data_IF_301074982447
#
_entry.id   IF_301074982447
#
_cell.length_a   1.000
_cell.length_b   1.000
_cell.length_c   1.000
_cell.angle_alpha   90.00
_cell.angle_beta   90.00
_cell.angle_gamma   90.00
#
_symmetry.space_group_name_H-M   'P 1'
#
loop_
_entity.id
_entity.type
_entity.pdbx_description
1 polymer ?
#
# COMPACT_ATOMS: atom_id res chain seq x y z
N UNK A 1 -19.79 -21.80 3.47
CA UNK A 1 -20.36 -21.92 4.85
C UNK A 1 -20.03 -21.00 5.94
N UNK A 2 -18.59 -20.52 6.34
CA UNK A 2 -18.14 -19.41 7.06
C UNK A 2 -18.47 -18.20 6.92
N UNK A 3 -18.21 -17.95 5.65
CA UNK A 3 -18.77 -16.70 4.89
C UNK A 3 -20.13 -16.37 5.77
N UNK A 4 -21.07 -16.90 5.10
CA UNK A 4 -22.53 -16.27 5.08
C UNK A 4 -22.84 -16.44 6.44
N UNK A 5 -22.43 -17.44 7.74
CA UNK A 5 -22.61 -17.75 8.95
C UNK A 5 -22.07 -16.93 9.93
N UNK A 6 -20.85 -16.36 9.41
CA UNK A 6 -20.38 -15.36 10.83
C UNK A 6 -19.76 -14.03 10.37
N UNK A 7 -19.23 -14.42 8.63
CA UNK A 7 -18.15 -13.37 8.60
C UNK A 7 -18.90 -11.73 7.96
N UNK A 8 -20.04 -12.42 6.92
CA UNK A 8 -20.34 -11.50 5.82
C UNK A 8 -21.24 -10.19 6.68
N UNK A 9 -22.18 -10.67 7.79
CA UNK A 9 -22.66 -9.23 8.52
C UNK A 9 -21.68 -8.42 9.22
N UNK A 10 -20.45 -8.98 9.60
CA UNK A 10 -20.08 -8.08 10.32
C UNK A 10 -19.02 -7.35 9.51
N UNK A 11 -18.82 -8.04 8.45
CA UNK A 11 -18.04 -7.00 7.44
C UNK A 11 -18.86 -6.09 6.35
N UNK A 12 -20.00 -6.57 6.09
CA UNK A 12 -20.78 -5.44 5.62
C UNK A 12 -21.06 -4.04 6.50
N UNK A 13 -21.46 -4.64 7.76
CA UNK A 13 -21.43 -3.21 8.83
C UNK A 13 -20.37 -2.55 8.85
N UNK A 14 -18.91 -2.81 9.00
CA UNK A 14 -17.48 -2.51 8.82
C UNK A 14 -17.49 -1.43 7.91
N UNK A 15 -17.79 -2.03 6.23
CA UNK A 15 -17.75 -1.06 5.48
C UNK A 15 -18.67 -0.54 5.09
N UNK A 16 -19.92 -0.56 5.82
CA UNK A 16 -20.98 0.81 6.00
C UNK A 16 -20.45 1.93 6.98
N UNK A 17 -20.05 1.52 7.98
CA UNK A 17 -19.46 2.25 8.66
C UNK A 17 -18.37 3.04 8.52
N UNK A 18 -17.40 2.22 7.69
CA UNK A 18 -15.91 3.07 7.65
C UNK A 18 -16.58 4.14 5.87
N UNK A 19 -17.23 3.95 4.98
CA UNK A 19 -17.72 4.55 3.99
C UNK A 19 -18.73 5.94 4.20
N UNK A 20 -19.72 5.64 5.52
CA UNK A 20 -20.38 6.69 6.57
C UNK A 20 -19.56 8.02 6.92
N UNK A 21 -18.40 7.32 7.48
CA UNK A 21 -17.93 8.54 8.47
C UNK A 21 -16.38 8.64 7.73
N UNK A 22 -15.92 7.91 6.45
CA UNK A 22 -14.41 8.38 5.41
C UNK A 22 -13.09 8.34 5.93
N UNK A 23 -13.21 7.68 7.33
CA UNK A 23 -11.88 7.29 7.92
C UNK A 23 -12.34 5.94 9.10
N UNK A 24 -11.28 5.83 9.57
CA UNK A 24 -10.84 4.40 10.67
C UNK A 24 -12.05 5.00 11.39
N UNK A 25 -12.78 3.97 11.95
CA UNK A 25 -13.76 4.52 12.66
C UNK A 25 -13.02 3.97 14.28
N UNK A 26 -12.99 4.64 15.37
CA UNK A 26 -12.90 4.66 17.01
C UNK A 26 -13.94 4.12 16.94
N UNK A 27 -13.35 3.19 18.88
CA UNK A 27 -13.78 2.41 19.66
C UNK A 27 -15.39 2.35 19.69
N UNK A 28 -16.02 3.07 20.05
CA UNK A 28 -17.32 3.49 20.48
C UNK A 28 -18.16 3.20 19.13
N UNK A 29 -17.69 3.49 17.98
CA UNK A 29 -18.38 3.47 16.68
C UNK A 29 -18.49 1.70 16.57
N UNK A 30 -17.31 1.29 16.49
CA UNK A 30 -16.90 0.19 15.49
C UNK A 30 -17.80 -0.76 16.84
N UNK A 31 -17.89 -0.65 18.06
CA UNK A 31 -18.71 -1.48 19.35
C UNK A 31 -20.63 -1.04 19.39
N UNK A 32 -20.81 -0.52 18.57
CA UNK A 32 -22.20 -0.07 18.58
C UNK A 32 -22.71 -0.16 17.64
N UNK A 33 -21.94 -0.45 16.10
CA UNK A 33 -22.24 -0.67 14.71
C UNK A 33 -21.74 -1.84 14.40
N UNK A 34 -20.75 -2.43 14.64
CA UNK A 34 -19.83 -3.62 14.38
C UNK A 34 -20.13 -4.81 15.45
N UNK A 35 -20.09 -4.28 16.47
CA UNK A 35 -20.44 -5.31 17.81
C UNK A 35 -18.53 -5.50 18.24
N UNK A 36 -17.77 -5.05 17.88
CA UNK A 36 -16.73 -4.71 18.41
C UNK A 36 -15.57 -4.17 18.37
N UNK A 37 -14.14 -3.72 19.14
CA UNK A 37 -13.64 -3.05 19.65
C UNK A 37 -12.84 -2.35 18.26
N UNK A 38 -12.20 -1.57 17.92
CA UNK A 38 -11.53 -1.08 17.05
C UNK A 38 -10.31 -2.20 16.83
N UNK A 39 -9.89 -2.20 17.62
CA UNK A 39 -8.50 -3.07 17.33
C UNK A 39 -8.63 -4.72 16.66
N UNK A 40 -10.45 -5.16 17.31
CA UNK A 40 -10.56 -6.53 16.98
C UNK A 40 -11.04 -6.59 15.72
N UNK A 41 -11.36 -5.17 15.69
CA UNK A 41 -12.16 -4.99 13.61
C UNK A 41 -11.38 -4.73 13.13
N UNK A 42 -9.92 -4.53 13.63
CA UNK A 42 -8.65 -4.22 12.46
C UNK A 42 -8.10 -6.00 12.69
N UNK A 43 -8.17 -6.63 13.34
CA UNK A 43 -8.00 -8.21 13.12
C UNK A 43 -8.86 -8.91 12.49
N UNK A 44 -10.12 -8.86 13.07
CA UNK A 44 -11.60 -9.69 11.87
C UNK A 44 -10.79 -9.16 10.73
N UNK A 45 -11.12 -7.60 9.98
CA UNK A 45 -10.45 -7.37 8.57
C UNK A 45 -9.36 -8.10 8.25
N UNK A 46 -8.39 -8.24 8.44
CA UNK A 46 -7.41 -8.87 8.48
C UNK A 46 -7.43 -10.41 8.46
N UNK A 47 -7.62 -11.08 9.38
CA UNK A 47 -8.16 -12.62 9.29
C UNK A 47 -9.66 -12.91 8.03
N UNK A 48 -10.20 -11.96 7.41
CA UNK A 48 -11.03 -11.66 6.75
C UNK A 48 -10.22 -11.64 5.30
N UNK A 49 -9.22 -11.07 4.86
CA UNK A 49 -8.50 -11.18 3.87
C UNK A 49 -7.85 -12.04 3.48
N UNK A 50 -7.23 -12.91 4.63
CA UNK A 50 -6.28 -14.01 4.52
C UNK A 50 -7.35 -15.23 4.66
N UNK A 51 -8.57 -15.28 4.80
CA UNK A 51 -9.66 -16.21 4.48
C UNK A 51 -9.90 -16.06 3.33
N UNK A 52 -10.45 -14.96 2.85
CA UNK A 52 -10.61 -14.69 1.39
C UNK A 52 -8.90 -15.07 -0.25
N UNK A 53 -8.12 -14.52 0.32
CA UNK A 53 -7.07 -15.27 -0.34
C UNK A 53 -6.97 -16.66 -0.35
N UNK A 54 -6.73 -17.53 0.87
CA UNK A 54 -7.15 -18.65 1.17
C UNK A 54 -8.14 -19.62 0.69
N UNK A 55 -9.06 -18.81 0.13
CA UNK A 55 -9.83 -19.49 -0.71
C UNK A 55 -10.08 -19.18 -2.14
N UNK A 56 -9.20 -18.05 -2.76
CA UNK A 56 -8.58 -18.04 -4.21
C UNK A 56 -7.53 -18.91 -4.28
N UNK A 57 -6.77 -19.22 -3.64
CA UNK A 57 -5.57 -20.01 -4.05
C UNK A 57 -5.67 -21.66 -3.77
N UNK A 58 -6.84 -22.31 -2.78
CA UNK A 58 -7.41 -22.97 -2.73
C UNK A 58 -7.97 -23.73 -3.91
N UNK A 59 -8.78 -22.57 -4.65
CA UNK A 59 -9.33 -22.80 -6.05
C UNK A 59 -8.78 -22.63 -6.91
N UNK A 60 -7.61 -22.67 -6.94
CA UNK A 60 -6.61 -22.55 -8.35
C UNK A 60 -5.97 -23.60 -8.01
N UNK A 61 -5.74 -24.30 -7.06
CA UNK A 61 -4.91 -25.88 -6.67
C UNK A 61 -5.79 -27.09 -6.95
N UNK A 62 -7.62 -26.58 -6.73
CA UNK A 62 -8.36 -27.79 -6.71
C UNK A 62 -8.65 -28.48 -7.86
N UNK A 63 -8.07 -27.98 -9.01
CA UNK A 63 -7.88 -28.43 -10.27
C UNK A 63 -7.26 -29.74 -10.22
N UNK A 64 -5.79 -29.71 -9.68
CA UNK A 64 -4.85 -30.91 -9.55
C UNK A 64 -4.81 -31.74 -8.42
N UNK A 65 -5.68 -31.07 -6.93
CA UNK A 65 -6.22 -32.17 -6.16
C UNK A 65 -7.26 -32.93 -6.30
N UNK A 66 -7.18 -34.84 -5.81
CA UNK A 66 -8.35 -35.10 -5.74
C UNK A 66 -9.13 -34.83 -4.21
N UNK A 67 -10.33 -35.16 -4.50
CA UNK A 67 -11.30 -35.39 -2.96
C UNK A 67 -10.73 -36.31 -1.96
N UNK A 68 -10.21 -35.91 -0.71
CA UNK A 68 -10.28 -36.85 0.51
C UNK A 68 -10.78 -38.09 0.23
N UNK A 69 -10.42 -39.33 0.33
CA UNK A 69 -11.60 -40.19 0.97
C UNK A 69 -11.49 -40.23 2.42
N UNK A 70 -12.74 -40.49 2.59
CA UNK A 70 -13.06 -40.25 4.11
C UNK A 70 -13.35 -41.88 4.38
N UNK A 71 -12.65 -42.81 5.28
CA UNK A 71 -12.64 -43.62 5.85
C UNK A 71 -13.27 -43.79 7.27
N UNK A 72 -14.29 -44.26 7.41
CA UNK A 72 -14.82 -44.69 8.34
C UNK A 72 -14.55 -46.17 9.38
N UNK A 73 -13.91 -46.08 10.46
CA UNK A 73 -13.81 -47.43 11.43
C UNK A 73 -14.79 -47.91 11.13
N UNK A 74 -14.91 -49.05 11.41
CA UNK A 74 -16.09 -50.18 11.81
C UNK A 74 -17.20 -49.46 13.23
N UNK A 75 -16.24 -49.51 14.12
CA UNK A 75 -16.37 -49.45 15.32
C UNK A 75 -17.59 -47.45 15.26
N UNK A 76 -17.18 -46.78 14.19
CA UNK A 76 -17.86 -45.45 13.97
C UNK A 76 -19.04 -45.84 13.37
N UNK A 77 -19.26 -47.00 11.82
CA UNK A 77 -20.24 -46.99 11.16
C UNK A 77 -21.73 -46.90 12.01
N UNK A 78 -22.11 -47.24 12.74
CA UNK A 78 -23.30 -47.35 13.87
C UNK A 78 -23.53 -45.99 14.32
N UNK A 79 -22.59 -44.91 15.10
CA UNK A 79 -22.64 -44.10 15.72
C UNK A 79 -23.52 -42.88 14.87
N UNK A 80 -25.02 -42.57 15.56
CA UNK A 80 -25.92 -41.43 15.20
C UNK A 80 -25.29 -40.17 15.65
N UNK A 81 -24.52 -39.09 14.41
CA UNK A 81 -24.59 -37.87 15.37
C UNK A 81 -24.20 -36.59 13.90
N UNK A 82 -24.11 -35.64 14.47
CA UNK A 82 -24.31 -34.31 13.26
C UNK A 82 -22.99 -34.55 12.12
N UNK A 83 -23.30 -34.25 11.27
CA UNK A 83 -21.88 -34.36 10.19
C UNK A 83 -20.88 -33.44 10.38
N UNK A 84 -19.56 -34.49 10.02
CA UNK A 84 -18.21 -33.95 10.74
C UNK A 84 -18.01 -32.58 9.73
N UNK A 85 -16.90 -32.13 10.05
CA UNK A 85 -16.69 -30.62 9.30
C UNK A 85 -15.82 -31.22 8.53
N UNK A 86 -15.50 -32.38 7.51
CA UNK A 86 -14.95 -32.35 6.51
C UNK A 86 -15.77 -32.89 5.82
N UNK A 87 -16.81 -33.75 6.17
CA UNK A 87 -17.85 -33.80 5.47
C UNK A 87 -19.08 -32.98 5.08
N UNK A 88 -19.17 -32.00 5.78
CA UNK A 88 -19.77 -30.48 5.10
C UNK A 88 -18.63 -29.90 4.39
N UNK A 89 -17.13 -29.74 4.40
CA UNK A 89 -16.40 -28.79 3.74
C UNK A 89 -16.21 -29.32 2.28
N UNK A 90 -16.60 -31.19 2.04
CA UNK A 90 -16.78 -31.63 0.79
C UNK A 90 -18.27 -30.91 0.04
N UNK A 91 -18.87 -31.09 0.71
CA UNK A 91 -20.49 -30.66 0.31
C UNK A 91 -20.43 -28.98 0.17
N UNK A 92 -19.24 -28.12 0.35
CA UNK A 92 -19.44 -27.09 -0.33
C UNK A 92 -19.06 -26.75 -1.98
N UNK A 93 -19.80 -26.24 -2.38
CA UNK A 93 -20.21 -25.27 -3.80
C UNK A 93 -18.66 -24.67 -3.68
N UNK A 94 -17.84 -24.77 -4.94
CA UNK A 94 -17.17 -24.00 -5.73
C UNK A 94 -17.10 -22.70 -5.53
N UNK A 95 -16.36 -22.33 -5.59
CA UNK A 95 -16.53 -20.09 -4.69
C UNK A 95 -16.45 -20.14 -6.51
N UNK A 96 -17.06 -18.66 -6.84
CA UNK A 96 -17.22 -17.97 -8.04
C UNK A 96 -15.82 -17.08 -7.97
N UNK A 97 -14.95 -17.51 -8.18
CA UNK A 97 -13.37 -16.84 -8.42
C UNK A 97 -13.50 -14.78 -8.68
N UNK A 98 -14.27 -14.60 -9.55
CA UNK A 98 -13.60 -13.47 -9.58
C UNK A 98 -14.91 -12.47 -8.61
N UNK A 99 -15.50 -12.72 -7.90
CA UNK A 99 -16.88 -12.21 -6.87
C UNK A 99 -15.36 -12.28 -5.67
N UNK A 100 -15.01 -13.36 -5.27
CA UNK A 100 -14.40 -13.68 -4.16
C UNK A 100 -12.75 -12.78 -4.28
N UNK A 101 -12.49 -12.80 -5.38
CA UNK A 101 -11.60 -11.50 -5.51
C UNK A 101 -11.96 -10.33 -5.55
N UNK A 102 -12.78 -9.35 -6.02
CA UNK A 102 -13.88 -8.42 -6.12
C UNK A 102 -14.13 -8.22 -4.35
N UNK A 103 -14.16 -9.15 -3.47
CA UNK A 103 -14.38 -9.18 -2.22
C UNK A 103 -13.20 -8.43 -1.30
N UNK A 104 -12.17 -9.53 -1.18
CA UNK A 104 -10.91 -9.92 -0.94
C UNK A 104 -9.82 -8.37 -1.46
N UNK A 105 -10.48 -7.96 -2.59
CA UNK A 105 -9.75 -6.39 -2.81
C UNK A 105 -10.62 -4.93 -1.48
N UNK A 106 -11.68 -5.13 -1.70
CA UNK A 106 -12.82 -4.64 -0.51
C UNK A 106 -12.01 -4.94 0.68
N UNK A 107 -12.17 -6.12 1.18
CA UNK A 107 -11.12 -6.62 2.55
C UNK A 107 -9.83 -5.84 2.65
N UNK A 108 -9.41 -5.97 1.86
CA UNK A 108 -8.12 -5.45 1.74
C UNK A 108 -8.16 -3.78 1.88
N UNK A 109 -8.44 -3.05 1.56
CA UNK A 109 -8.89 -1.81 1.56
C UNK A 109 -9.11 -1.75 2.77
N UNK A 110 -10.48 -2.32 3.77
CA UNK A 110 -10.89 -1.66 4.91
C UNK A 110 -9.82 -2.35 6.37
N UNK A 111 -9.05 -2.98 5.57
CA UNK A 111 -7.60 -3.14 6.38
C UNK A 111 -6.58 -2.49 6.48
N UNK A 112 -6.48 -2.12 5.32
CA UNK A 112 -5.59 -0.67 5.19
C UNK A 112 -5.54 0.30 5.80
N UNK A 113 -7.11 0.59 5.32
CA UNK A 113 -8.01 1.90 6.16
C UNK A 113 -7.48 1.74 7.86
N UNK A 114 -7.91 0.75 8.81
CA UNK A 114 -8.13 0.77 10.21
C UNK A 114 -6.99 0.56 10.58
N UNK A 115 -6.10 -0.28 9.92
CA UNK A 115 -4.35 -0.20 10.22
C UNK A 115 -3.40 0.84 9.93
N UNK A 116 -3.49 1.52 9.17
CA UNK A 116 -2.95 2.90 8.93
C UNK A 116 -3.46 4.16 9.55
N UNK A 117 -4.35 3.63 10.37
CA UNK A 117 -5.44 4.84 10.73
C UNK A 117 -5.79 6.12 9.35
N UNK A 118 -6.08 5.21 8.50
CA UNK A 118 -6.35 6.63 7.23
C UNK A 118 -7.64 7.12 7.07
N UNK A 119 -7.29 8.18 6.70
CA UNK A 119 -8.60 9.64 6.78
C UNK A 119 -8.97 10.01 5.40
N UNK A 120 -10.32 10.37 5.40
CA UNK A 120 -10.68 11.49 3.99
C UNK A 120 -10.38 9.59 2.75
N UNK A 121 -10.86 8.57 3.25
CA UNK A 121 -11.53 7.65 1.87
C UNK A 121 -13.00 6.73 2.67
N UNK A 122 -13.44 6.66 1.42
CA UNK A 122 -14.41 6.15 1.54
C UNK A 122 -14.56 4.89 0.86
N UNK A 123 -13.96 3.75 1.24
CA UNK A 123 -14.17 2.48 0.64
C UNK A 123 -14.98 2.29 -0.38
N UNK A 124 -16.06 2.65 -0.59
CA UNK A 124 -17.27 2.13 -1.54
C UNK A 124 -16.90 3.27 -2.43
N UNK A 125 -16.76 4.47 -2.59
CA UNK A 125 -16.11 5.19 -3.39
C UNK A 125 -15.09 4.80 -4.62
N UNK A 126 -14.19 3.95 -4.34
CA UNK A 126 -13.39 3.12 -5.46
C UNK A 126 -14.13 2.51 -6.19
N UNK A 127 -15.37 1.91 -5.84
CA UNK A 127 -16.22 1.16 -7.01
C UNK A 127 -17.20 1.84 -7.27
N UNK A 128 -17.80 1.37 -9.18
CA UNK A 128 -18.80 1.68 -9.30
C UNK A 128 -19.85 1.12 -8.97
N UNK A 129 -20.89 1.49 -9.54
CA UNK A 129 -22.34 0.76 -9.35
C UNK A 129 -22.74 -0.57 -9.43
N UNK A 130 -21.53 -1.27 -10.06
CA UNK A 130 -22.23 -2.48 -10.01
C UNK A 130 -21.58 -3.61 -9.51
N UNK A 131 -20.06 -3.19 -9.10
CA UNK A 131 -19.16 -3.39 -7.99
C UNK A 131 -19.56 -3.66 -6.64
N UNK A 132 -20.06 -2.13 -6.18
CA UNK A 132 -21.23 -1.64 -5.11
C UNK A 132 -21.81 -2.83 -4.87
N UNK A 133 -22.98 -3.39 -6.14
CA UNK A 133 -24.31 -4.55 -5.64
C UNK A 133 -23.39 -5.86 -5.66
N UNK A 134 -22.36 -6.18 -5.71
CA UNK A 134 -22.13 -7.49 -5.65
C UNK A 134 -21.33 -7.57 -4.58
N UNK A 135 -20.70 -6.40 -3.71
CA UNK A 135 -20.29 -6.80 -2.36
C UNK A 135 -21.56 -7.61 -1.62
N UNK A 136 -20.75 -8.68 -0.71
CA UNK A 136 -21.43 -8.98 0.12
C UNK A 136 -22.68 -10.23 -0.06
N UNK A 137 -22.55 -10.70 -1.35
CA UNK A 137 -23.44 -12.04 -1.79
C UNK A 137 -22.59 -13.01 -1.83
N UNK A 138 -23.40 -14.36 -2.00
CA UNK A 138 -22.95 -15.85 -1.42
C UNK A 138 -21.70 -15.90 -2.92
N UNK A 139 -20.80 -16.54 -2.34
CA UNK A 139 -19.44 -16.58 -2.46
C UNK A 139 -18.92 -17.33 -3.73
N UNK A 140 -20.35 -18.45 -4.00
CA UNK A 140 -20.47 -19.22 -4.98
C UNK A 140 -21.62 -18.68 -6.12
N UNK A 141 -21.82 -17.23 -5.67
CA UNK A 141 -22.75 -16.87 -6.77
C UNK A 141 -22.58 -15.94 -8.13
N UNK A 142 -23.14 -16.12 -9.08
CA UNK A 142 -22.24 -15.22 -10.20
C UNK A 142 -23.24 -14.15 -10.51
N UNK A 143 -22.13 -12.78 -10.15
CA UNK A 143 -22.26 -11.81 -9.79
C UNK A 143 -21.85 -10.85 -11.49
N UNK A 144 -23.12 -9.85 -11.96
CA UNK A 144 -22.29 -8.71 -12.64
C UNK A 144 -21.26 -7.77 -12.43
N UNK A 145 -19.66 -8.38 -12.97
CA UNK A 145 -18.88 -7.73 -11.89
C UNK A 145 -18.47 -6.12 -12.87
N UNK A 146 -17.58 -5.21 -12.31
CA UNK A 146 -17.26 -3.97 -13.47
C UNK A 146 -16.25 -4.53 -14.27
N UNK A 147 -16.58 -4.27 -15.97
CA UNK A 147 -15.63 -4.77 -16.95
C UNK A 147 -15.64 -3.24 -17.79
N UNK A 148 -14.45 -3.01 -18.36
CA UNK A 148 -13.99 -1.92 -19.67
C UNK A 148 -13.63 -0.76 -18.27
N UNK A 149 -13.44 0.06 -19.05
CA UNK A 149 -12.98 1.81 -19.21
C UNK A 149 -13.90 2.44 -17.61
N UNK A 150 -12.66 2.69 -15.92
CA UNK A 150 -13.69 3.38 -15.22
C UNK A 150 -13.42 4.57 -14.83
N UNK A 151 -14.95 5.52 -14.30
CA UNK A 151 -14.81 6.66 -14.27
C UNK A 151 -13.62 7.33 -14.00
N UNK A 152 -13.08 8.36 -14.76
CA UNK A 152 -11.40 9.13 -14.38
C UNK A 152 -11.20 9.62 -12.89
N UNK A 153 -12.73 10.14 -12.57
CA UNK A 153 -12.77 10.38 -10.61
C UNK A 153 -12.67 9.16 -9.85
N UNK A 154 -12.83 8.28 -10.30
CA UNK A 154 -13.32 7.08 -9.71
C UNK A 154 -11.22 6.53 -9.24
N UNK A 155 -10.57 6.46 -10.66
CA UNK A 155 -9.40 6.46 -11.00
C UNK A 155 -8.65 7.35 -10.18
N UNK A 156 -8.79 8.59 -10.06
CA UNK A 156 -8.22 9.14 -9.63
C UNK A 156 -8.01 9.00 -7.89
N UNK A 157 -9.16 8.80 -7.15
CA UNK A 157 -9.54 8.53 -6.15
C UNK A 157 -8.59 7.04 -5.55
N UNK A 158 -8.73 6.31 -6.72
CA UNK A 158 -8.05 4.81 -6.59
C UNK A 158 -6.36 4.69 -6.53
N UNK A 159 -5.92 6.21 -7.19
CA UNK A 159 -4.44 6.70 -6.85
C UNK A 159 -4.23 7.01 -6.27
N UNK A 160 -4.79 7.77 -5.63
CA UNK A 160 -4.85 8.53 -3.78
C UNK A 160 -4.71 7.61 -2.88
N UNK A 161 -5.57 6.68 -3.12
CA UNK A 161 -5.93 6.02 -1.75
C UNK A 161 -4.38 4.95 -1.83
N UNK A 162 -4.21 4.32 -2.60
CA UNK A 162 -2.77 3.44 -3.14
C UNK A 162 -1.47 3.79 -2.81
N UNK A 163 -1.48 5.23 -3.37
CA UNK A 163 -0.46 5.99 -2.92
C UNK A 163 -0.50 6.80 -1.46
N UNK A 164 -1.46 6.60 -0.53
CA UNK A 164 -1.67 7.44 1.02
C UNK A 164 -1.20 5.64 1.66
N UNK A 165 -1.63 4.51 1.37
CA UNK A 165 -1.37 3.62 1.85
C UNK A 165 0.29 3.07 2.16
N UNK A 166 0.70 3.42 1.12
CA UNK A 166 2.32 3.48 0.75
C UNK A 166 2.95 4.49 1.53
N UNK A 167 2.51 5.59 1.56
CA UNK A 167 3.14 6.45 2.68
C UNK A 167 2.94 6.08 3.72
N UNK A 168 1.83 5.43 4.65
CA UNK A 168 1.74 5.45 5.93
C UNK A 168 2.70 4.25 5.85
N UNK A 169 2.53 3.16 5.25
CA UNK A 169 3.11 1.97 5.36
C UNK A 169 5.08 2.19 5.32
N UNK A 170 5.32 3.04 4.44
CA UNK A 170 6.76 3.73 4.85
C UNK A 170 7.18 4.98 6.04
N UNK A 171 5.56 5.43 6.71
CA UNK A 171 6.46 6.03 7.72
C UNK A 171 5.71 5.09 9.00
N UNK A 172 5.16 3.85 9.22
CA UNK A 172 4.99 3.14 9.83
C UNK A 172 6.08 2.39 10.06
N UNK A 173 7.04 1.73 8.57
CA UNK A 173 8.26 1.22 8.97
C UNK A 173 9.56 2.33 9.50
N UNK A 174 9.40 3.61 9.34
CA UNK A 174 10.48 4.23 10.08
C UNK A 174 10.69 5.10 11.39
N UNK A 175 9.03 5.10 12.11
CA UNK A 175 8.65 5.41 13.14
C UNK A 175 9.19 3.25 13.77
N UNK A 176 8.98 2.49 13.30
CA UNK A 176 9.69 1.44 14.10
C UNK A 176 11.19 1.24 13.80
N UNK A 177 12.01 1.57 12.88
CA UNK A 177 13.11 1.76 13.44
C UNK A 177 13.37 2.39 14.73
N UNK A 178 13.03 3.61 14.59
CA UNK A 178 13.14 4.57 15.81
C UNK A 178 13.17 4.25 17.10
N UNK A 179 11.75 3.41 17.02
CA UNK A 179 11.60 2.64 18.50
C UNK A 179 11.27 1.70 19.05
N UNK A 180 12.47 1.05 19.60
CA UNK A 180 12.26 -0.80 19.92
C UNK A 180 10.51 -0.97 20.75
N UNK A 181 9.84 -0.63 20.02
CA UNK A 181 8.45 -0.82 20.18
C UNK A 181 7.75 -2.32 19.66
N UNK A 182 8.39 -3.01 20.83
CA UNK A 182 7.77 -4.50 20.66
C UNK A 182 5.94 -4.92 20.75
N UNK A 183 5.33 -3.43 21.32
CA UNK A 183 4.10 -3.23 21.30
C UNK A 183 3.16 -3.85 20.50
N UNK A 184 3.55 -2.96 19.52
CA UNK A 184 2.70 -3.16 18.14
C UNK A 184 2.28 -4.54 17.46
N UNK A 185 3.53 -4.92 17.19
CA UNK A 185 3.60 -6.44 16.14
C UNK A 185 2.86 -7.76 17.25
N UNK A 186 3.08 -7.71 18.58
CA UNK A 186 2.04 -8.43 19.16
C UNK A 186 0.60 -8.81 19.42
N UNK A 187 0.11 -7.10 18.74
CA UNK A 187 -1.02 -7.10 18.61
C UNK A 187 -1.75 -7.09 17.50
N UNK A 188 -1.23 -8.23 16.55
CA UNK A 188 -1.15 -8.56 15.22
C UNK A 188 -0.21 -9.30 14.86
N UNK A 189 -0.42 -10.22 15.31
CA UNK A 189 0.44 -11.72 14.74
C UNK A 189 0.43 -12.53 13.38
N UNK A 190 -0.76 -12.22 12.41
CA UNK A 190 -0.66 -12.29 11.81
C UNK A 190 -0.50 -11.34 10.53
N UNK A 191 -0.01 -10.25 11.32
CA UNK A 191 0.67 -9.04 10.14
C UNK A 191 2.18 -9.36 9.69
N UNK A 192 3.06 -10.19 10.16
CA UNK A 192 4.49 -10.85 10.26
C UNK A 192 4.84 -10.80 9.25
N UNK A 193 5.47 -9.64 8.37
CA UNK A 193 5.93 -9.93 7.10
C UNK A 193 5.29 -9.66 5.95
N UNK A 194 3.82 -8.84 6.04
CA UNK A 194 2.89 -8.42 5.05
C UNK A 194 4.05 -6.76 4.40
N UNK A 195 4.37 -7.28 3.13
CA UNK A 195 4.69 -6.11 2.59
C UNK A 195 3.94 -5.24 1.93
N UNK A 196 3.16 -4.09 3.00
CA UNK A 196 2.37 -3.30 2.46
C UNK A 196 2.52 -2.27 0.93
N UNK A 197 4.05 -2.12 1.06
CA UNK A 197 3.82 -1.55 -0.74
C UNK A 197 3.91 -2.48 -2.13
N UNK A 198 4.03 -3.75 -1.37
CA UNK A 198 3.72 -4.73 -2.68
C UNK A 198 2.39 -4.97 -2.41
N UNK A 199 1.73 -5.16 -1.59
CA UNK A 199 0.07 -5.45 -1.61
C UNK A 199 -0.37 -4.43 -2.49
N UNK A 200 0.22 -2.67 -2.41
CA UNK A 200 -0.55 -1.82 -2.75
C UNK A 200 -0.07 -1.61 -4.19
N UNK A 201 1.01 -2.39 -4.68
CA UNK A 201 1.06 -2.33 -5.78
C UNK A 201 0.13 -3.65 -6.80
N UNK A 202 -0.06 -4.91 -5.99
CA UNK A 202 -0.72 -5.90 -6.48
C UNK A 202 -2.55 -5.58 -6.30
N UNK A 203 -3.20 -4.43 -5.96
CA UNK A 203 -3.92 -4.09 -5.63
C UNK A 203 -3.90 -3.27 -6.55
N UNK A 204 -3.11 -2.54 -7.50
CA UNK A 204 -3.02 -1.75 -8.31
C UNK A 204 -4.14 -1.93 -9.31
N UNK A 205 -3.24 -3.50 -9.92
CA UNK A 205 -4.12 -4.00 -10.66
C UNK A 205 -5.51 -4.19 -11.16
N UNK A 206 -6.08 -4.93 -9.93
CA UNK A 206 -7.79 -4.74 -9.29
C UNK A 206 -8.31 -3.59 -9.98
N UNK A 207 -7.90 -2.53 -9.22
CA UNK A 207 -8.19 -1.04 -8.87
C UNK A 207 -8.00 -0.67 -10.73
N UNK A 208 -7.25 -1.21 -11.89
CA UNK A 208 -7.10 -0.65 -13.45
C UNK A 208 -6.34 1.11 -12.82
N UNK A 209 -5.16 0.62 -12.36
CA UNK A 209 -4.38 1.76 -11.78
C UNK A 209 -2.84 0.84 -12.19
N UNK A 210 -1.82 2.21 -12.84
CA UNK A 210 -0.61 1.63 -12.90
C UNK A 210 0.28 1.25 -11.86
N UNK A 211 0.45 -0.24 -11.95
CA UNK A 211 1.35 -0.76 -10.56
C UNK A 211 2.50 0.27 -10.80
N UNK A 212 3.32 0.16 -11.50
CA UNK A 212 4.81 1.07 -11.64
C UNK A 212 4.44 2.60 -11.29
N UNK A 213 3.09 3.56 -11.10
CA UNK A 213 3.04 4.68 -10.67
C UNK A 213 3.11 4.07 -8.48
N UNK A 214 2.93 3.24 -8.38
CA UNK A 214 2.80 2.85 -7.07
C UNK A 214 4.17 2.37 -6.35
N UNK A 215 5.31 2.16 -7.28
CA UNK A 215 6.21 1.19 -7.03
C UNK A 215 7.00 2.71 -6.91
N UNK A 216 6.69 3.76 -8.21
CA UNK A 216 7.52 4.78 -8.07
C UNK A 216 7.50 5.95 -7.00
N UNK A 217 6.07 5.55 -6.49
CA UNK A 217 5.79 6.39 -4.79
C UNK A 217 6.58 5.86 -3.56
N UNK A 218 6.85 4.65 -3.81
CA UNK A 218 7.25 3.72 -2.73
C UNK A 218 8.37 4.15 -2.53
N UNK A 219 9.59 4.04 -3.97
CA UNK A 219 10.88 4.84 -4.22
C UNK A 219 11.09 5.88 -3.60
N UNK A 220 9.83 6.77 -4.02
CA UNK A 220 10.00 8.48 -3.20
C UNK A 220 10.23 8.73 -2.27
N UNK A 221 8.93 7.75 -1.55
CA UNK A 221 8.72 7.80 -0.17
C UNK A 221 10.28 7.54 1.00
N UNK A 222 10.37 6.28 0.13
CA UNK A 222 11.91 5.38 0.62
C UNK A 222 12.86 6.85 1.13
N UNK A 223 13.44 7.89 -0.32
CA UNK A 223 14.19 8.64 -0.42
C UNK A 223 13.77 9.67 0.71
N UNK A 224 12.48 10.10 0.35
CA UNK A 224 12.04 11.32 1.58
C UNK A 224 12.00 10.93 2.93
N UNK A 225 11.89 9.65 3.76
CA UNK A 225 12.25 9.55 5.23
C UNK A 225 13.82 9.44 5.19
N UNK A 226 14.63 9.42 4.08
CA UNK A 226 16.00 8.78 4.37
C UNK A 226 16.62 7.17 4.48
N UNK A 227 15.96 6.81 3.88
CA UNK A 227 15.99 5.43 3.81
C UNK A 227 16.58 4.96 2.79
N UNK A 228 18.04 6.05 2.00
CA UNK A 228 18.06 5.42 0.83
C UNK A 228 18.89 4.13 0.29
N UNK A 229 19.08 3.23 1.08
CA UNK A 229 19.22 2.73 0.98
C UNK A 229 18.38 1.11 0.93
N UNK A 230 17.14 1.23 0.97
CA UNK A 230 15.79 0.75 0.76
C UNK A 230 15.56 1.25 -0.78
N UNK A 231 15.00 2.71 -0.59
CA UNK A 231 15.03 3.17 -1.80
C UNK A 231 15.91 2.75 -3.44
N UNK A 232 17.32 2.75 -3.34
CA UNK A 232 17.81 1.72 -4.42
C UNK A 232 17.74 0.36 -4.63
N UNK A 233 17.45 -0.33 -3.17
CA UNK A 233 16.86 -2.04 -3.38
C UNK A 233 15.07 -1.58 -4.47
N UNK A 234 14.10 -1.12 -3.82
CA UNK A 234 13.16 -0.63 -4.29
C UNK A 234 12.93 -0.35 -5.88
N UNK A 235 14.20 0.40 -6.32
CA UNK A 235 14.17 1.40 -7.81
C UNK A 235 14.98 -0.05 -8.98
N UNK A 236 15.07 -1.08 -8.14
CA UNK A 236 14.74 -2.45 -9.15
C UNK A 236 14.14 -2.53 -9.91
N UNK A 237 12.84 -2.78 -8.75
CA UNK A 237 11.32 -3.02 -9.61
C UNK A 237 10.83 -2.04 -10.05
N UNK A 238 11.16 -0.89 -10.18
CA UNK A 238 10.35 -0.29 -11.05
C UNK A 238 10.77 -0.13 -12.93
N UNK A 239 9.57 -0.07 -13.37
CA UNK A 239 9.93 -0.21 -14.97
C UNK A 239 10.22 1.15 -15.40
N UNK A 240 9.60 2.68 -15.41
CA UNK A 240 9.67 3.94 -16.08
C UNK A 240 10.46 4.47 -14.83
N UNK A 241 12.04 4.04 -15.03
CA UNK A 241 13.52 4.35 -14.54
C UNK A 241 13.69 5.98 -14.82
N UNK A 242 12.93 6.43 -15.76
CA UNK A 242 13.32 7.97 -16.61
C UNK A 242 12.57 8.47 -16.00
N UNK A 243 11.45 9.10 -15.80
CA UNK A 243 10.14 9.41 -14.66
C UNK A 243 10.51 9.31 -13.34
N UNK A 244 10.70 7.97 -12.75
CA UNK A 244 11.62 7.80 -11.20
C UNK A 244 12.11 9.05 -11.51
N UNK A 245 13.64 8.53 -12.03
CA UNK A 245 14.64 9.67 -11.85
C UNK A 245 13.95 11.03 -11.98
N UNK A 246 13.74 11.57 -12.86
CA UNK A 246 12.95 13.22 -12.47
C UNK A 246 12.58 13.65 -11.45
N UNK A 247 11.81 12.53 -10.80
CA UNK A 247 11.20 12.92 -9.57
C UNK A 247 11.77 12.38 -8.28
N UNK A 248 13.04 11.71 -8.40
CA UNK A 248 14.18 11.60 -7.53
C UNK A 248 15.01 12.98 -7.75
N UNK A 249 15.12 13.59 -8.45
CA UNK A 249 15.32 14.86 -8.81
C UNK A 249 14.99 15.92 -7.92
N UNK A 250 13.83 16.19 -8.04
CA UNK A 250 13.25 17.00 -6.60
C UNK A 250 13.21 16.83 -5.95
N UNK A 251 13.24 15.71 -4.99
CA UNK A 251 13.37 15.33 -3.63
C UNK A 251 14.91 15.61 -3.83
N UNK A 252 16.08 15.12 -4.36
CA UNK A 252 17.40 15.59 -4.62
C UNK A 252 17.63 17.26 -4.21
N UNK A 253 17.03 18.14 -5.17
CA UNK A 253 16.89 19.26 -5.02
C UNK A 253 16.63 19.98 -3.54
N UNK A 254 15.32 19.14 -3.06
CA UNK A 254 14.50 19.63 -1.49
C UNK A 254 15.82 19.52 -0.73
N UNK A 255 16.63 18.22 -0.80
CA UNK A 255 17.34 18.23 0.38
C UNK A 255 19.09 19.22 -0.10
N UNK A 256 18.82 19.25 -0.54
CA UNK A 256 20.21 20.44 -1.12
C UNK A 256 19.53 21.65 -0.88
N UNK A 257 18.14 22.16 -1.27
CA UNK A 257 17.49 23.50 -0.98
C UNK A 257 17.51 23.40 0.66
N UNK A 258 17.25 22.95 1.70
CA UNK A 258 17.55 22.43 2.92
C UNK A 258 18.81 22.77 3.60
N UNK A 259 19.63 21.85 3.04
CA UNK A 259 21.32 22.32 3.36
C UNK A 259 21.46 23.51 3.45
N UNK A 260 21.52 23.84 2.32
CA UNK A 260 22.13 25.36 1.87
C UNK A 260 21.12 26.48 2.66
N UNK A 261 19.78 26.59 2.04
CA UNK A 261 19.19 27.74 2.79
C UNK A 261 18.61 27.66 4.19
N UNK A 262 18.55 26.80 4.54
CA UNK A 262 18.26 26.57 6.52
C UNK A 262 19.09 26.66 7.04
N UNK A 263 20.32 26.08 6.59
CA UNK A 263 21.13 25.63 7.40
C UNK A 263 21.89 26.60 7.75
N UNK A 264 21.53 28.01 6.55
CA UNK A 264 22.39 29.19 6.23
C UNK A 264 24.17 29.19 6.81
N UNK A 265 24.81 28.11 6.93
CA UNK A 265 26.45 28.07 6.82
C UNK A 265 27.36 29.06 6.11
N UNK A 266 28.22 29.55 6.48
CA UNK A 266 28.85 30.32 5.61
C UNK A 266 29.53 29.90 4.52
N UNK A 267 29.86 28.75 4.40
CA UNK A 267 29.61 28.05 3.10
C UNK A 267 29.09 27.50 1.87
N UNK A 268 27.85 27.20 2.74
CA UNK A 268 26.94 27.26 1.81
C UNK A 268 25.88 28.42 1.29
N UNK A 269 26.11 29.63 1.77
CA UNK A 269 26.31 31.02 1.68
C UNK A 269 26.71 31.67 0.22
N UNK A 270 28.52 30.51 0.42
CA UNK A 270 29.74 31.58 -0.75
C UNK A 270 28.78 30.24 -1.63
N UNK A 271 28.88 29.35 -1.77
CA UNK A 271 28.61 28.23 -2.82
C UNK A 271 27.45 28.51 -3.53
N UNK A 272 25.79 29.42 -2.79
CA UNK A 272 24.58 30.00 -2.81
C UNK A 272 24.95 30.90 -4.12
N UNK A 273 25.88 31.82 -3.91
CA UNK A 273 26.68 32.79 -4.66
C UNK A 273 27.40 32.63 -5.95
N UNK A 274 27.91 31.02 -6.26
CA UNK A 274 28.39 30.79 -7.37
C UNK A 274 27.41 30.19 -8.19
N UNK A 275 26.74 29.22 -7.51
CA UNK A 275 25.52 28.55 -8.55
C UNK A 275 25.06 29.20 -9.94
N UNK A 276 24.60 28.31 -10.75
CA UNK A 276 24.31 28.89 -11.81
C UNK A 276 22.73 29.54 -11.26
N UNK A 277 22.32 31.09 -12.39
CA UNK A 277 21.60 31.62 -11.52
C UNK A 277 19.82 30.43 -11.76
N UNK A 278 19.94 29.53 -13.38
CA UNK A 278 18.59 28.49 -13.55
C UNK A 278 18.64 27.30 -12.05
N UNK A 279 19.80 27.12 -11.56
CA UNK A 279 19.67 26.01 -10.51
C UNK A 279 19.65 27.13 -9.33
N UNK A 280 20.17 27.96 -8.79
CA UNK A 280 19.72 29.19 -7.94
C UNK A 280 18.31 29.21 -7.59
N UNK A 281 17.34 29.53 -9.23
CA UNK A 281 16.40 30.04 -8.90
C UNK A 281 15.18 28.96 -8.50
N UNK A 282 15.61 27.52 -9.23
CA UNK A 282 14.70 26.04 -9.11
C UNK A 282 15.08 26.20 -7.61
N UNK A 283 16.60 25.84 -7.18
CA UNK A 283 16.25 25.70 -5.29
C UNK A 283 15.50 26.44 -4.81
N UNK A 284 15.61 27.80 -4.99
CA UNK A 284 14.81 28.60 -4.30
C UNK A 284 12.76 28.04 -4.24
N UNK A 285 12.60 27.28 -5.26
CA UNK A 285 11.65 27.04 -5.77
C UNK A 285 11.20 25.37 -5.22
N UNK A 286 11.63 25.01 -4.59
CA UNK A 286 11.96 23.65 -3.65
C UNK A 286 11.08 24.14 -2.09
N UNK A 287 10.45 23.46 -1.82
CA UNK A 287 9.98 23.20 -0.66
C UNK A 287 10.38 22.06 0.49
N UNK A 288 11.53 22.16 1.04
CA UNK A 288 12.15 21.32 1.82
C UNK A 288 10.76 20.59 3.21
N UNK A 289 9.30 21.08 3.39
CA UNK A 289 8.54 20.87 4.06
C UNK A 289 7.98 19.31 3.56
N UNK A 290 8.15 19.64 2.35
CA UNK A 290 7.51 18.13 1.43
C UNK A 290 8.39 16.94 1.77
N UNK A 291 9.78 16.92 2.51
CA UNK A 291 9.96 16.00 2.92
C UNK A 291 9.70 15.61 4.56
N UNK A 292 9.94 14.07 4.32
CA UNK A 292 9.77 13.48 5.47
C UNK A 292 10.82 13.70 6.73
N UNK A 293 11.81 13.42 6.20
CA UNK A 293 13.57 13.82 6.73
C UNK A 293 14.36 14.63 6.35
N UNK A 294 14.34 15.74 6.60
CA UNK A 294 15.06 17.28 6.20
C UNK A 294 16.81 16.92 6.32
N UNK A 295 17.05 15.71 7.81
CA UNK A 295 18.82 15.84 8.11
C UNK A 295 18.86 14.45 7.30
N UNK A 296 18.94 14.40 5.80
CA UNK A 296 19.66 13.55 5.02
C UNK A 296 20.85 13.68 5.09
N UNK A 297 22.54 13.47 5.44
CA UNK A 297 23.89 13.80 4.87
C UNK A 297 24.08 14.38 3.43
N UNK A 298 24.47 15.07 3.33
CA UNK A 298 24.91 15.45 2.04
C UNK A 298 25.74 14.54 1.13
N UNK A 299 26.63 13.75 1.45
CA UNK A 299 27.06 12.64 0.75
C UNK A 299 26.38 11.55 0.41
N UNK A 300 25.21 11.35 1.20
CA UNK A 300 24.01 10.54 0.18
C UNK A 300 23.13 11.35 -0.74
N UNK A 301 23.00 12.46 -0.14
CA UNK A 301 22.36 13.48 -1.70
C UNK A 301 23.14 13.27 -2.58
N UNK A 302 24.74 13.26 -3.02
CA UNK A 302 25.40 12.85 -3.96
C UNK A 302 25.11 11.66 -4.55
N UNK A 303 24.91 10.37 -3.71
CA UNK A 303 24.68 9.39 -4.11
C UNK A 303 23.10 9.39 -5.07
N UNK A 304 22.13 10.01 -4.56
CA UNK A 304 21.23 9.75 -4.98
C UNK A 304 21.57 11.08 -6.50
N UNK A 305 22.24 11.83 -6.33
CA UNK A 305 22.29 12.72 -8.36
C UNK A 305 22.92 12.37 -8.78
N UNK A 306 23.58 10.98 -8.24
CA UNK A 306 24.67 10.19 -9.53
C UNK A 306 23.63 9.42 -9.82
N UNK A 307 22.33 8.44 -9.33
CA UNK A 307 21.60 7.57 -9.63
C UNK A 307 20.67 8.30 -10.65
N UNK A 308 20.16 9.55 -10.57
CA UNK A 308 19.26 10.29 -11.29
C UNK A 308 20.08 11.20 -12.43
N UNK A 309 21.39 11.15 -12.40
CA UNK A 309 21.99 11.47 -14.15
C UNK A 309 22.22 9.77 -14.26
N UNK A 310 22.48 9.00 -13.54
CA UNK A 310 22.25 7.38 -14.35
C UNK A 310 21.41 7.18 -15.55
N UNK A 311 19.92 7.40 -15.16
CA UNK A 311 18.88 7.14 -15.35
C UNK A 311 18.07 8.42 -16.26
N UNK A 312 18.79 9.49 -16.23
CA UNK A 312 17.85 10.67 -16.90
C UNK A 312 18.61 10.52 -18.47
N UNK A 313 18.42 10.41 -19.68
CA UNK A 313 18.92 10.51 -20.63
C UNK A 313 19.74 11.99 -20.87
N UNK A 314 20.72 11.67 -21.80
CA UNK A 314 21.34 13.12 -21.72
C UNK A 314 20.05 14.44 -22.78
N UNK A 315 19.54 13.77 -23.41
CA UNK A 315 18.73 14.87 -24.22
C UNK A 315 17.57 15.28 -23.51
N UNK A 316 17.18 14.43 -22.29
CA UNK A 316 16.08 15.51 -21.18
C UNK A 316 16.36 16.50 -21.24
N UNK A 317 15.32 17.05 -20.78
CA UNK A 317 14.97 18.69 -20.76
C UNK A 317 15.36 19.02 -18.90
N UNK A 318 15.72 18.03 -18.15
CA UNK A 318 16.22 17.96 -17.32
C UNK A 318 17.81 17.50 -16.48
N UNK A 319 18.35 17.15 -17.68
CA UNK A 319 19.45 16.10 -17.37
C UNK A 319 20.72 17.69 -17.27
N UNK A 320 20.27 18.56 -18.23
CA UNK A 320 21.41 19.95 -17.57
C UNK A 320 21.58 20.41 -15.63
N UNK A 321 20.34 20.32 -15.60
CA UNK A 321 19.61 20.31 -14.33
C UNK A 321 20.43 19.77 -12.92
N UNK A 322 20.08 18.23 -13.45
CA UNK A 322 21.38 17.27 -12.89
C UNK A 322 22.16 17.37 -12.80
N UNK A 323 22.91 17.71 -13.67
CA UNK A 323 24.57 17.75 -13.77
C UNK A 323 25.01 18.89 -13.07
N UNK A 324 24.69 20.22 -12.82
CA UNK A 324 24.50 21.44 -12.16
C UNK A 324 24.29 21.09 -10.66
N UNK A 325 23.24 20.20 -10.08
CA UNK A 325 23.06 19.85 -9.16
C UNK A 325 24.07 19.21 -8.33
N UNK A 326 24.83 17.72 -9.06
CA UNK A 326 26.20 16.96 -8.52
C UNK A 326 26.73 17.98 -8.22
N UNK A 327 27.20 19.01 -9.09
CA UNK A 327 28.85 19.76 -8.49
C UNK A 327 28.15 21.04 -7.78
N UNK A 328 27.05 21.01 -7.69
CA UNK A 328 26.40 21.87 -6.46
C UNK A 328 26.50 20.65 -4.84
N UNK A 329 26.12 19.96 -4.76
CA UNK A 329 26.20 18.62 -3.98
C UNK A 329 27.32 18.83 -3.54
N UNK A 330 28.40 18.43 -4.79
CA UNK A 330 30.15 17.65 -3.96
C UNK A 330 30.94 18.97 -3.60
N UNK A 331 30.49 20.27 -4.38
CA UNK A 331 31.43 21.45 -3.60
C UNK A 331 30.76 21.50 -2.04
N UNK A 332 29.44 20.94 -1.44
CA UNK A 332 29.33 21.13 -0.12
C UNK A 332 29.91 20.38 0.67
N UNK A 333 29.72 18.91 0.40
CA UNK A 333 30.71 17.88 0.69
C UNK A 333 31.84 18.10 0.97
N UNK A 334 32.67 18.65 0.32
CA UNK A 334 34.34 18.95 0.31
C UNK A 334 34.59 20.00 1.33
#
# INVERSE_FOLDING_TARGET
MMWNTFLVKRLSSATYLMDKVGKAPKDRLCRRDVGMGDTAMTAFLGCCSDLLQALLEADVSSDEMQAPVLDSEDAWVSVEGPVSIVELALEQKRIHYPLVEHQFVLCTILYAIMRFSLKSVKPLSLFDSKGKNAFFKDLTSIQLLPSGDMDQNVLSMRQQFLVKVVSAAVQALCSSQKAEDVSKEELFPFEKGKNWPTLAADLAQYLQISEDLVKRHHVCELYSYGMDHLGEEAFLQVTDKEVLASQLLILAGQRLAFALLRTQTKEGMELLARLPPTLCTWLKAMDPQELQNVEVPITTTAKLVNKVIEHLPENHGQYSLALNLIEAVEAMSS
#
